data_IF_566194703912
#
_entry.id   IF_566194703912
#
_cell.length_a   1.000
_cell.length_b   1.000
_cell.length_c   1.000
_cell.angle_alpha   90.00
_cell.angle_beta   90.00
_cell.angle_gamma   90.00
#
_symmetry.space_group_name_H-M   'P 1'
#
loop_
_entity.id
_entity.type
_entity.pdbx_description
1 polymer ?
#
# COMPACT_ATOMS: atom_id res chain seq x y z
N UNK A 1 15.33 -1.41 18.12
CA UNK A 1 15.38 -1.45 16.61
C UNK A 1 16.34 -0.31 15.94
N UNK A 2 17.15 -1.15 15.87
CA UNK A 2 18.18 -0.60 14.55
C UNK A 2 17.87 0.56 13.77
N UNK A 3 18.41 1.70 13.45
CA UNK A 3 17.95 3.09 12.76
C UNK A 3 17.99 2.54 10.78
N UNK A 4 18.93 1.51 11.29
CA UNK A 4 19.26 0.73 9.85
C UNK A 4 17.99 -0.27 9.11
N UNK A 5 17.28 -0.82 9.78
CA UNK A 5 16.38 -1.63 9.78
C UNK A 5 15.01 -0.91 8.88
N UNK A 6 14.90 0.34 10.18
CA UNK A 6 13.53 1.35 10.00
C UNK A 6 14.14 1.50 8.09
N UNK A 7 15.49 2.25 7.98
CA UNK A 7 15.16 2.97 6.63
C UNK A 7 15.38 1.92 5.55
N UNK A 8 15.61 0.91 5.78
CA UNK A 8 15.63 -0.73 4.93
C UNK A 8 14.22 -1.00 4.34
N UNK A 9 13.04 -0.55 5.63
CA UNK A 9 11.74 -1.49 5.05
C UNK A 9 11.31 -0.59 4.93
N UNK A 10 11.37 1.35 5.11
CA UNK A 10 11.03 2.40 4.61
C UNK A 10 11.42 2.06 2.72
N UNK A 11 12.70 2.08 2.52
CA UNK A 11 13.30 1.57 0.65
C UNK A 11 12.64 0.74 0.27
N UNK A 12 12.00 -0.50 0.56
CA UNK A 12 11.09 -1.44 0.34
C UNK A 12 10.12 -0.79 -0.18
N UNK A 13 9.42 0.12 0.91
CA UNK A 13 8.26 0.45 0.80
C UNK A 13 7.76 1.73 -0.25
N UNK A 14 9.22 2.12 -0.47
CA UNK A 14 9.19 3.30 -1.61
C UNK A 14 9.08 2.51 -2.79
N UNK A 15 9.94 1.60 -2.72
CA UNK A 15 10.40 0.54 -4.28
C UNK A 15 8.89 0.17 -4.68
N UNK A 16 8.59 -0.77 -3.68
CA UNK A 16 6.95 -0.98 -4.37
C UNK A 16 6.06 -0.34 -4.45
N UNK A 17 5.97 0.74 -4.07
CA UNK A 17 4.95 1.95 -4.53
C UNK A 17 5.03 2.83 -5.25
N UNK A 18 6.82 2.52 -6.10
CA UNK A 18 6.81 3.17 -7.10
C UNK A 18 7.41 2.25 -8.48
N UNK A 19 6.81 1.19 -8.31
CA UNK A 19 7.10 0.46 -9.36
C UNK A 19 5.78 0.63 -10.36
N UNK A 20 4.64 0.57 -9.37
CA UNK A 20 3.00 0.67 -10.41
C UNK A 20 3.39 1.41 -11.05
N UNK A 21 3.37 3.09 -10.91
CA UNK A 21 3.42 4.43 -11.79
C UNK A 21 4.78 4.19 -12.56
N UNK A 22 5.33 3.96 -12.47
CA UNK A 22 7.40 3.73 -13.22
C UNK A 22 6.96 2.62 -14.49
N UNK A 23 6.41 1.57 -14.19
CA UNK A 23 6.35 0.31 -15.04
C UNK A 23 5.10 0.30 -15.92
N UNK A 24 3.69 0.80 -15.23
CA UNK A 24 2.56 0.90 -16.34
C UNK A 24 2.08 1.89 -15.78
N UNK A 25 2.16 3.26 -16.45
CA UNK A 25 1.79 4.82 -15.66
C UNK A 25 0.30 4.50 -16.19
N UNK A 26 0.09 4.30 -18.07
CA UNK A 26 -1.17 4.59 -18.39
C UNK A 26 -2.53 3.62 -17.19
N UNK A 27 -2.12 1.95 -17.43
CA UNK A 27 -2.69 1.61 -16.40
C UNK A 27 -2.93 1.81 -14.77
N UNK A 28 -1.57 2.00 -14.30
CA UNK A 28 -1.50 2.49 -12.95
C UNK A 28 -3.13 3.45 -12.69
N UNK A 29 -2.62 4.58 -13.45
CA UNK A 29 -3.51 6.03 -13.87
C UNK A 29 -5.15 5.43 -13.82
N UNK A 30 -5.87 4.93 -14.69
CA UNK A 30 -7.27 4.19 -14.82
C UNK A 30 -7.41 3.20 -13.49
N UNK A 31 -6.67 2.44 -13.30
CA UNK A 31 -6.72 2.47 -11.60
C UNK A 31 -7.09 3.16 -10.66
N UNK A 32 -6.13 4.60 -10.46
CA UNK A 32 -6.48 5.34 -9.30
C UNK A 32 -7.72 6.15 -9.81
N UNK A 33 -8.08 6.10 -10.98
CA UNK A 33 -9.33 6.81 -11.44
C UNK A 33 -10.31 5.91 -11.06
N UNK A 34 -10.52 4.69 -11.22
CA UNK A 34 -11.59 3.68 -10.96
C UNK A 34 -11.58 3.60 -9.42
N UNK A 35 -10.88 3.79 -8.94
CA UNK A 35 -10.87 3.75 -7.23
C UNK A 35 -11.36 4.77 -6.89
N UNK A 36 -10.75 6.25 -7.26
CA UNK A 36 -10.88 7.70 -6.86
C UNK A 36 -12.85 8.19 -7.25
N UNK A 37 -13.02 7.22 -7.81
CA UNK A 37 -14.94 7.04 -8.52
C UNK A 37 -15.46 6.05 -7.46
N UNK A 38 -14.91 5.34 -6.87
CA UNK A 38 -15.55 4.48 -5.84
C UNK A 38 -16.37 5.14 -4.71
N UNK A 39 -16.97 4.45 -4.20
CA UNK A 39 -18.28 5.64 -2.95
C UNK A 39 -16.89 5.46 -1.75
N UNK A 40 -17.29 6.54 -1.01
CA UNK A 40 -15.96 6.80 0.00
C UNK A 40 -16.38 5.79 1.60
N UNK A 41 -17.49 4.64 1.57
CA UNK A 41 -17.51 3.88 2.21
C UNK A 41 -16.79 2.56 2.07
N UNK A 42 -16.60 2.22 0.34
CA UNK A 42 -16.22 1.57 -0.22
C UNK A 42 -14.46 1.46 0.08
N UNK A 43 -13.81 2.65 -0.42
CA UNK A 43 -12.71 3.53 -0.43
C UNK A 43 -11.92 3.08 1.38
N UNK A 44 -12.91 3.39 2.24
CA UNK A 44 -12.46 3.39 3.73
C UNK A 44 -12.74 2.03 4.16
N UNK A 45 -13.23 0.66 3.16
CA UNK A 45 -13.80 -0.15 3.68
C UNK A 45 -12.22 -1.27 3.39
N UNK A 46 -11.86 -1.03 1.73
CA UNK A 46 -10.42 -0.85 1.43
C UNK A 46 -9.43 -1.13 2.32
N UNK A 47 -9.33 0.38 2.67
CA UNK A 47 -7.94 0.92 3.76
C UNK A 47 -8.08 0.30 5.04
N UNK A 48 -9.58 -0.06 5.76
CA UNK A 48 -9.85 -1.03 6.38
C UNK A 48 -9.23 -2.04 7.09
N UNK A 49 -9.52 -2.91 5.42
CA UNK A 49 -9.04 -4.65 5.23
C UNK A 49 -7.95 -4.85 5.24
N UNK A 50 -7.15 -3.46 4.52
CA UNK A 50 -5.44 -4.01 3.90
C UNK A 50 -4.82 -3.42 5.61
N UNK A 51 -5.52 -2.60 6.75
CA UNK A 51 -4.69 -2.23 7.42
C UNK A 51 -5.13 -3.15 8.79
N UNK A 52 -6.09 -4.45 8.70
CA UNK A 52 -6.30 -5.43 9.81
C UNK A 52 -5.44 -6.53 9.09
N UNK A 53 -5.59 -6.29 8.05
CA UNK A 53 -4.68 -7.79 7.22
C UNK A 53 -3.34 -7.64 7.96
N UNK A 54 -2.36 -6.28 7.43
CA UNK A 54 -1.41 -5.78 7.69
C UNK A 54 -0.66 -5.96 9.54
N UNK A 55 -2.13 -5.91 10.41
CA UNK A 55 -1.82 -5.83 11.67
C UNK A 55 -1.90 -7.09 12.20
N UNK A 56 -2.94 -8.34 11.43
CA UNK A 56 -2.84 -9.65 11.96
C UNK A 56 -1.14 -10.26 11.44
N UNK A 57 -1.19 -10.16 10.18
CA UNK A 57 0.82 -10.46 9.88
C UNK A 57 1.07 -9.86 10.82
N UNK A 58 1.42 -9.03 11.36
CA UNK A 58 2.01 -8.17 12.46
C UNK A 58 2.17 -8.84 13.40
N UNK A 59 0.90 -9.06 14.05
CA UNK A 59 0.90 -9.90 15.53
C UNK A 59 1.45 -10.98 15.34
N UNK A 60 1.03 -11.85 14.22
CA UNK A 60 1.15 -13.46 13.97
C UNK A 60 3.09 -13.54 13.95
N UNK A 61 3.49 -12.53 13.19
CA UNK A 61 5.05 -13.05 12.57
C UNK A 61 6.23 -12.30 13.09
N UNK A 62 5.95 -10.95 14.13
CA UNK A 62 6.81 -10.43 14.88
C UNK A 62 6.56 -10.89 16.45
#
# INVERSE_FOLDING_TARGET
MTFQLLMLVLAIVLIIEGIGPLLFPNRWRAYLQEISNQNQRVLQRLGGALVTAGVVILIIFS
#
